data_IF_901237580302
#
_entry.id   IF_901237580302
#
_cell.length_a   1.000
_cell.length_b   1.000
_cell.length_c   1.000
_cell.angle_alpha   90.00
_cell.angle_beta   90.00
_cell.angle_gamma   90.00
#
_symmetry.space_group_name_H-M   'P 1'
#
loop_
_entity.id
_entity.type
_entity.pdbx_description
1 polymer ?
#
# COMPACT_ATOMS: atom_id res chain seq x y z
N UNK A 1 -23.14 -4.13 3.56
CA UNK A 1 -21.67 -3.63 3.34
C UNK A 1 -21.23 -5.30 2.54
N UNK A 2 -20.90 -4.83 1.87
CA UNK A 2 -19.74 -5.87 0.81
C UNK A 2 -18.37 -5.41 0.76
N UNK A 3 -17.57 -6.93 1.38
CA UNK A 3 -16.33 -6.69 1.87
C UNK A 3 -15.85 -7.34 0.37
N UNK A 4 -15.20 -6.32 -0.52
CA UNK A 4 -14.48 -6.03 -1.73
C UNK A 4 -13.61 -5.10 -1.38
N UNK A 5 -12.53 -5.65 -2.69
CA UNK A 5 -10.86 -4.62 -2.44
C UNK A 5 -10.89 -3.33 -3.28
N UNK A 6 -12.43 -2.79 -3.59
CA UNK A 6 -12.42 -1.66 -4.17
C UNK A 6 -14.06 -1.35 -4.19
N UNK A 7 -14.47 -0.13 -4.01
CA UNK A 7 -15.77 0.30 -4.49
C UNK A 7 -16.43 0.12 -5.89
N UNK A 8 -15.47 0.81 -6.56
CA UNK A 8 -15.66 0.31 -8.01
C UNK A 8 -16.38 -1.17 -8.33
N UNK A 9 -16.08 -2.08 -7.65
CA UNK A 9 -16.51 -3.17 -7.56
C UNK A 9 -18.00 -3.53 -7.41
N UNK A 10 -18.32 -2.47 -6.28
CA UNK A 10 -19.69 -2.46 -6.45
C UNK A 10 -20.79 -1.36 -6.89
N UNK A 11 -20.44 -0.39 -7.59
CA UNK A 11 -20.82 0.15 -8.61
C UNK A 11 -20.67 -0.36 -9.61
N UNK A 12 -19.81 -1.45 -10.54
CA UNK A 12 -19.94 -2.06 -11.42
C UNK A 12 -21.19 -2.89 -11.24
N UNK A 13 -21.36 -3.66 -9.95
CA UNK A 13 -22.28 -4.49 -9.89
C UNK A 13 -23.91 -3.35 -10.41
N UNK A 14 -24.03 -2.69 -9.83
CA UNK A 14 -24.86 -1.66 -9.71
C UNK A 14 -25.34 -1.24 -10.94
N UNK A 15 -24.54 -1.30 -11.98
CA UNK A 15 -24.81 -0.72 -12.98
C UNK A 15 -25.62 -1.93 -13.97
N UNK A 16 -24.43 -3.09 -13.36
CA UNK A 16 -24.98 -4.47 -14.42
C UNK A 16 -26.11 -5.37 -13.44
N UNK A 17 -26.84 -5.05 -12.29
CA UNK A 17 -28.04 -5.20 -11.68
C UNK A 17 -29.40 -4.49 -12.18
N UNK A 18 -29.13 -3.54 -12.51
CA UNK A 18 -30.27 -2.23 -12.84
C UNK A 18 -29.81 -2.28 -14.44
N UNK A 19 -29.25 -3.13 -15.57
CA UNK A 19 -29.23 -3.25 -16.74
C UNK A 19 -29.08 -1.71 -17.61
N UNK A 20 -27.77 -0.72 -16.53
CA UNK A 20 -27.30 0.57 -17.39
C UNK A 20 -26.03 -0.11 -17.91
N UNK A 21 -26.00 0.81 -18.81
CA UNK A 21 -24.91 0.86 -19.49
C UNK A 21 -24.07 1.63 -19.47
N UNK A 22 -22.57 1.19 -19.39
CA UNK A 22 -21.12 1.90 -18.72
C UNK A 22 -20.60 2.47 -19.95
N UNK A 23 -20.60 3.36 -20.01
CA UNK A 23 -19.63 4.54 -21.12
C UNK A 23 -18.39 3.82 -21.41
N UNK A 24 -17.82 3.70 -22.19
CA UNK A 24 -16.65 2.77 -22.61
C UNK A 24 -15.02 3.59 -21.96
N UNK A 25 -15.50 4.65 -21.73
CA UNK A 25 -14.33 6.27 -20.63
C UNK A 25 -14.54 5.90 -19.17
N UNK A 26 -16.01 5.89 -18.90
CA UNK A 26 -15.90 5.28 -17.57
C UNK A 26 -15.59 4.21 -17.20
N UNK A 27 -15.99 3.50 -18.07
CA UNK A 27 -15.27 1.32 -17.94
C UNK A 27 -13.74 1.43 -17.11
N UNK A 28 -13.17 2.59 -17.77
CA UNK A 28 -11.77 2.68 -18.09
C UNK A 28 -11.11 3.05 -16.73
N UNK A 29 -12.01 4.11 -16.17
CA UNK A 29 -11.74 4.40 -15.29
C UNK A 29 -12.13 3.72 -13.91
N UNK A 30 -13.06 3.09 -14.01
CA UNK A 30 -13.68 2.42 -13.13
C UNK A 30 -12.64 1.07 -12.99
N UNK A 31 -12.29 0.61 -14.21
CA UNK A 31 -11.20 -0.30 -13.96
C UNK A 31 -9.58 -0.42 -13.53
N UNK A 32 -9.31 1.19 -13.88
CA UNK A 32 -8.29 1.87 -13.13
C UNK A 32 -8.35 2.02 -11.67
N UNK A 33 -9.61 2.36 -10.96
CA UNK A 33 -9.63 2.16 -9.61
C UNK A 33 -9.31 0.92 -8.88
N UNK A 34 -10.05 -0.20 -9.82
CA UNK A 34 -10.09 -1.59 -9.19
C UNK A 34 -8.34 -2.09 -9.23
N UNK A 35 -7.75 -1.61 -10.20
CA UNK A 35 -6.35 -2.25 -10.41
C UNK A 35 -5.56 -1.66 -9.68
N UNK A 36 -5.87 -0.20 -9.30
CA UNK A 36 -4.93 0.09 -8.40
C UNK A 36 -5.46 -0.01 -6.88
N UNK A 37 -6.56 -0.14 -6.01
CA UNK A 37 -6.92 -0.50 -5.17
C UNK A 37 -6.50 -2.10 -4.56
N UNK A 38 -6.78 -2.86 -6.18
CA UNK A 38 -6.30 -4.34 -5.67
C UNK A 38 -4.79 -4.65 -5.86
N UNK A 39 -3.74 -3.29 -6.37
CA UNK A 39 -2.69 -3.97 -6.64
C UNK A 39 -2.88 -4.91 -7.87
N UNK A 40 -3.39 -4.44 -8.93
CA UNK A 40 -3.34 -5.85 -9.95
C UNK A 40 -3.64 -6.99 -9.46
N UNK A 41 -5.04 -7.14 -8.61
CA UNK A 41 -5.03 -8.92 -7.84
C UNK A 41 -4.45 -9.10 -7.21
N UNK A 42 -2.91 -8.36 -6.54
CA UNK A 42 -2.17 -9.41 -5.75
C UNK A 42 -2.16 -8.59 -4.13
N UNK A 43 -3.11 -8.01 -3.74
CA UNK A 43 -3.42 -7.35 -2.60
C UNK A 43 -4.26 -8.08 -2.03
N UNK A 44 -4.42 -8.69 -0.72
CA UNK A 44 -4.68 -9.35 -0.10
C UNK A 44 -6.33 -9.10 0.57
N UNK A 45 -6.77 -7.56 -0.34
CA UNK A 45 -7.79 -7.37 0.32
C UNK A 45 -8.69 -7.81 -1.07
N UNK A 46 -8.21 -8.06 -2.46
CA UNK A 46 -8.94 -8.28 -2.97
C UNK A 46 -9.72 -9.13 -3.33
N UNK A 47 -10.64 -9.86 -3.74
CA UNK A 47 -11.42 -10.76 -4.11
C UNK A 47 -12.20 -11.14 -5.45
N UNK A 48 -12.87 -12.49 -5.67
CA UNK A 48 -13.18 -12.70 -7.00
C UNK A 48 -13.86 -12.09 -7.98
N UNK A 49 -14.90 -11.17 -6.78
CA UNK A 49 -15.84 -10.11 -7.02
C UNK A 49 -14.98 -8.80 -7.92
N UNK A 50 -14.21 -8.70 -7.54
CA UNK A 50 -12.89 -7.50 -8.31
C UNK A 50 -12.43 -7.68 -9.22
N UNK A 51 -12.17 -9.58 -9.42
CA UNK A 51 -11.63 -9.96 -10.44
C UNK A 51 -12.66 -9.59 -11.91
N UNK A 52 -13.80 -10.07 -11.45
CA UNK A 52 -15.12 -10.56 -11.73
C UNK A 52 -15.23 -9.36 -12.62
N UNK A 53 -15.60 -7.92 -11.70
CA UNK A 53 -15.90 -7.27 -12.67
C UNK A 53 -14.74 -6.06 -13.13
N UNK A 54 -13.65 -6.07 -12.88
CA UNK A 54 -12.62 -5.69 -13.58
C UNK A 54 -12.30 -6.14 -15.12
N UNK A 55 -12.70 -7.68 -15.36
CA UNK A 55 -12.63 -8.15 -16.54
C UNK A 55 -13.63 -7.92 -17.41
N UNK A 56 -15.38 -7.53 -16.89
CA UNK A 56 -16.41 -6.93 -17.30
C UNK A 56 -15.71 -5.26 -18.14
N UNK A 57 -15.16 -4.70 -16.93
CA UNK A 57 -14.98 -3.39 -17.27
C UNK A 57 -13.96 -3.52 -18.65
N UNK A 58 -12.94 -4.04 -18.08
CA UNK A 58 -11.87 -4.45 -19.44
C UNK A 58 -12.46 -4.61 -20.53
N UNK A 59 -13.03 -5.01 -20.82
CA UNK A 59 -13.91 -5.48 -22.65
C UNK A 59 -14.83 -4.08 -22.58
N UNK A 60 -15.33 -3.57 -21.49
CA UNK A 60 -16.11 -2.39 -22.27
C UNK A 60 -15.23 -1.56 -22.71
N UNK A 61 -14.13 -1.19 -21.76
CA UNK A 61 -12.96 -0.58 -22.04
C UNK A 61 -12.13 -0.84 -23.47
N UNK A 62 -11.94 -1.72 -23.73
CA UNK A 62 -11.49 -2.63 -24.83
C UNK A 62 -10.28 -2.69 -24.90
N UNK A 63 -9.73 -3.15 -23.35
CA UNK A 63 -8.03 -3.23 -23.04
C UNK A 63 -8.01 -4.57 -22.21
N UNK A 64 -6.42 -4.61 -22.80
CA UNK A 64 -5.83 -6.17 -21.48
C UNK A 64 -5.76 -5.62 -20.00
N UNK A 65 -6.32 -6.02 -19.43
CA UNK A 65 -6.04 -5.78 -17.79
C UNK A 65 -4.56 -6.22 -17.63
N UNK A 66 -3.67 -6.85 -17.96
CA UNK A 66 -2.27 -7.05 -17.29
C UNK A 66 -1.67 -6.20 -18.06
N UNK A 67 -1.47 -5.84 -19.45
CA UNK A 67 -0.68 -4.56 -20.01
C UNK A 67 -0.97 -3.28 -19.78
N UNK A 68 -2.21 -3.06 -19.45
CA UNK A 68 -3.03 -1.93 -18.56
C UNK A 68 -2.27 -1.63 -17.33
N UNK A 69 -2.90 -2.89 -16.85
CA UNK A 69 -2.72 -2.47 -15.19
C UNK A 69 -1.41 -2.44 -15.36
N UNK A 70 0.01 -3.04 -15.67
CA UNK A 70 1.37 -2.99 -15.50
C UNK A 70 1.46 -1.47 -15.53
N UNK A 71 1.32 -1.39 -16.66
CA UNK A 71 1.73 0.30 -17.59
C UNK A 71 1.19 1.59 -16.46
N UNK A 72 -0.09 0.95 -16.05
CA UNK A 72 -0.76 2.22 -15.02
C UNK A 72 0.42 2.02 -13.72
N UNK A 73 0.45 0.82 -12.79
CA UNK A 73 1.21 0.72 -12.05
C UNK A 73 2.28 1.01 -11.97
N UNK A 74 3.37 1.43 -13.37
CA UNK A 74 4.46 1.60 -13.44
C UNK A 74 4.45 3.28 -13.54
N UNK A 75 3.76 3.83 -14.06
CA UNK A 75 3.13 5.29 -14.19
C UNK A 75 2.87 5.72 -12.37
N UNK A 76 2.50 5.13 -11.87
CA UNK A 76 2.31 5.52 -10.72
C UNK A 76 3.18 5.43 -9.44
N UNK A 77 4.45 4.20 -9.52
CA UNK A 77 5.39 4.04 -9.23
C UNK A 77 6.57 4.87 -9.67
N UNK A 78 6.46 5.82 -10.51
CA UNK A 78 7.86 6.80 -10.37
C UNK A 78 7.64 7.43 -9.23
N UNK A 79 9.13 7.41 -8.73
CA UNK A 79 9.19 8.53 -7.38
C UNK A 79 10.44 8.86 -7.70
N UNK A 80 11.29 9.45 -8.90
CA UNK A 80 12.51 10.22 -9.57
C UNK A 80 11.93 11.70 -8.86
N UNK A 81 11.11 12.23 -8.43
CA UNK A 81 11.36 13.18 -8.27
C UNK A 81 10.69 13.77 -6.89
N UNK A 82 10.67 12.71 -6.16
CA UNK A 82 10.62 12.80 -4.75
C UNK A 82 11.25 13.24 -3.59
N UNK A 83 11.72 13.74 -2.65
CA UNK A 83 12.51 13.99 -1.73
C UNK A 83 12.23 12.93 -0.99
N UNK A 84 13.38 12.85 -0.01
CA UNK A 84 13.08 11.31 1.03
C UNK A 84 11.92 12.15 1.97
N UNK A 85 11.72 13.41 2.57
CA UNK A 85 10.32 13.99 3.16
C UNK A 85 9.18 13.24 2.41
N UNK A 86 9.09 13.57 1.17
CA UNK A 86 8.25 12.98 0.31
C UNK A 86 7.60 11.90 0.13
N UNK A 87 8.88 10.95 0.54
CA UNK A 87 8.47 9.77 0.44
C UNK A 87 8.09 8.82 1.82
N UNK A 88 8.76 9.74 3.03
CA UNK A 88 8.36 9.30 4.40
C UNK A 88 6.83 9.13 4.47
N UNK A 89 6.31 10.44 3.70
CA UNK A 89 4.75 10.96 4.24
C UNK A 89 4.20 10.51 2.84
N UNK A 90 4.36 9.44 1.89
CA UNK A 90 2.94 9.28 1.41
C UNK A 90 2.40 8.08 1.58
N UNK A 91 0.91 8.40 1.24
CA UNK A 91 -0.04 7.91 2.01
C UNK A 91 0.13 7.84 3.72
N UNK A 92 0.42 8.97 4.19
CA UNK A 92 0.95 8.66 5.63
C UNK A 92 -0.40 8.52 6.32
N UNK A 93 -0.64 7.57 7.47
CA UNK A 93 -1.88 7.58 8.03
C UNK A 93 -0.98 7.42 9.89
N UNK A 94 -2.30 7.90 10.78
CA UNK A 94 -1.97 7.76 12.18
C UNK A 94 -2.23 6.84 12.84
N UNK A 95 -2.35 6.44 13.65
CA UNK A 95 -3.08 5.22 14.51
C UNK A 95 -2.04 5.36 16.18
N UNK A 96 -3.27 5.40 16.82
CA UNK A 96 -2.74 5.26 18.04
C UNK A 96 -3.65 4.14 19.23
N UNK A 97 -2.56 3.55 20.25
CA UNK A 97 -3.23 2.43 20.89
C UNK A 97 -2.09 2.32 22.73
N UNK A 98 -3.07 2.09 23.42
CA UNK A 98 -2.14 2.31 24.64
C UNK A 98 -1.41 3.45 25.33
N UNK A 99 -2.00 4.63 24.21
CA UNK A 99 -1.59 6.17 24.85
C UNK A 99 -0.82 6.62 23.89
N UNK A 100 -0.19 5.51 23.01
CA UNK A 100 0.77 6.40 22.25
C UNK A 100 0.12 6.73 20.74
N UNK A 101 0.91 7.68 19.97
CA UNK A 101 0.96 7.50 18.44
C UNK A 101 1.72 7.39 17.61
N UNK A 102 1.61 6.77 16.93
CA UNK A 102 2.40 6.49 15.42
C UNK A 102 1.80 6.83 14.10
N UNK A 103 2.78 7.05 12.98
CA UNK A 103 2.73 7.36 11.91
C UNK A 103 3.07 6.10 11.08
N UNK A 104 2.32 5.51 10.20
CA UNK A 104 2.77 4.46 9.01
C UNK A 104 2.44 5.15 7.45
N UNK A 105 3.76 5.77 6.54
CA UNK A 105 2.85 6.03 5.55
C UNK A 105 3.67 4.52 4.65
N UNK A 106 3.41 4.51 3.35
CA UNK A 106 3.39 3.09 2.43
C UNK A 106 3.47 4.25 0.80
N UNK A 107 4.80 3.61 0.32
CA UNK A 107 5.29 3.72 -1.04
C UNK A 107 4.86 2.83 -1.78
N UNK A 108 4.73 2.64 -3.06
CA UNK A 108 4.40 0.69 -3.39
C UNK A 108 5.48 1.30 -4.88
N UNK A 109 6.64 0.23 -4.98
CA UNK A 109 7.21 0.01 -5.97
C UNK A 109 7.59 -1.17 -7.23
N UNK A 110 8.02 -0.85 -8.18
CA UNK A 110 8.51 -2.04 -9.00
C UNK A 110 9.47 -2.66 -8.82
N UNK A 111 10.25 -1.46 -8.28
CA UNK A 111 11.83 -2.12 -7.56
C UNK A 111 12.29 -1.14 -6.81
N UNK A 112 12.69 -1.42 -5.35
CA UNK A 112 13.13 -1.23 -4.16
C UNK A 112 14.72 -0.84 -4.26
N UNK A 113 15.37 -1.27 -5.69
CA UNK A 113 16.80 -0.65 -5.27
C UNK A 113 17.14 0.40 -4.78
N UNK A 114 16.35 1.28 -5.73
CA UNK A 114 17.22 2.78 -5.83
C UNK A 114 16.09 3.29 -4.02
N UNK A 115 15.69 3.03 -3.95
CA UNK A 115 14.56 3.81 -2.79
C UNK A 115 15.74 3.02 -1.32
N UNK A 116 16.03 1.96 -0.98
CA UNK A 116 16.53 1.37 -0.06
C UNK A 116 17.70 1.97 -0.41
N UNK A 117 18.44 2.00 -1.26
CA UNK A 117 19.86 2.73 -1.33
C UNK A 117 19.84 3.72 -0.66
N UNK A 118 18.71 3.75 -0.29
CA UNK A 118 18.90 5.70 0.86
C UNK A 118 18.32 5.48 2.11
N UNK A 119 18.42 4.00 2.53
CA UNK A 119 17.67 3.81 3.54
C UNK A 119 17.99 4.83 4.77
N UNK A 120 19.30 4.96 5.39
CA UNK A 120 19.78 5.60 6.43
C UNK A 120 19.03 6.95 6.12
N UNK A 121 19.06 7.48 5.14
CA UNK A 121 18.50 8.68 4.98
C UNK A 121 16.87 8.73 5.07
N UNK A 122 16.55 8.22 4.54
CA UNK A 122 14.71 7.35 4.58
C UNK A 122 14.60 7.69 6.45
N UNK A 123 15.63 6.53 7.54
CA UNK A 123 15.16 6.80 8.76
C UNK A 123 15.83 7.91 9.69
N UNK A 124 16.50 9.04 8.63
CA UNK A 124 16.72 10.01 9.26
C UNK A 124 15.30 11.12 8.82
N UNK A 125 14.63 10.81 7.31
CA UNK A 125 13.51 11.48 7.19
C UNK A 125 12.22 11.43 8.33
N UNK A 126 11.97 9.83 8.47
CA UNK A 126 11.39 9.47 9.39
C UNK A 126 11.55 9.91 11.02
N UNK A 127 13.08 10.13 11.49
CA UNK A 127 13.16 10.56 12.75
C UNK A 127 12.80 12.50 13.05
N UNK A 128 12.87 12.75 11.72
CA UNK A 128 12.40 14.17 11.92
C UNK A 128 10.96 14.58 11.64
N UNK A 129 10.39 13.66 10.93
CA UNK A 129 8.96 13.30 10.83
C UNK A 129 8.17 13.20 12.11
N UNK A 130 8.91 12.21 12.77
CA UNK A 130 8.30 11.33 14.17
C UNK A 130 8.48 12.75 15.40
N UNK A 131 9.41 13.30 15.19
CA UNK A 131 9.93 14.76 16.08
C UNK A 131 9.05 15.80 15.84
N UNK A 132 9.13 16.12 14.66
CA UNK A 132 8.09 17.42 14.47
C UNK A 132 6.40 17.47 15.01
N UNK A 133 6.66 15.83 15.08
CA UNK A 133 4.79 15.98 15.42
C UNK A 133 4.81 15.38 16.81
N UNK A 134 5.52 14.90 17.24
CA UNK A 134 5.80 14.40 18.90
C UNK A 134 4.67 12.90 18.66
N UNK A 135 5.26 11.89 17.29
CA UNK A 135 5.20 10.62 17.27
C UNK A 135 6.32 9.51 18.48
N UNK A 136 5.35 8.28 19.06
CA UNK A 136 6.33 7.72 19.58
C UNK A 136 7.40 6.70 18.30
N UNK A 137 6.80 6.61 17.48
CA UNK A 137 7.61 6.05 16.67
C UNK A 137 6.92 6.49 14.86
N UNK A 138 7.54 6.58 14.09
CA UNK A 138 7.11 6.56 12.67
C UNK A 138 7.50 5.11 12.00
N UNK A 139 7.51 4.84 10.90
CA UNK A 139 7.29 4.08 9.92
C UNK A 139 7.01 4.48 8.17
N UNK A 140 8.00 3.40 7.76
CA UNK A 140 7.32 4.03 6.21
C UNK A 140 7.27 2.14 5.55
N UNK A 141 6.79 1.72 4.65
CA UNK A 141 6.68 0.35 4.11
C UNK A 141 7.47 0.82 2.54
N UNK A 142 8.26 0.58 2.63
CA UNK A 142 8.72 0.40 0.80
C UNK A 142 7.96 -1.20 0.29
N UNK A 143 7.09 -0.92 0.13
CA UNK A 143 6.70 -2.15 -1.00
C UNK A 143 7.13 -2.33 -2.30
N UNK A 144 7.48 -3.61 -2.36
CA UNK A 144 7.59 -4.47 -4.03
C UNK A 144 6.19 -4.63 -5.01
N UNK A 145 5.84 -4.41 -5.85
CA UNK A 145 4.80 -4.94 -6.44
C UNK A 145 5.02 -6.15 -7.07
N UNK A 146 6.19 -6.67 -7.50
CA UNK A 146 6.22 -7.71 -8.39
C UNK A 146 6.67 -8.88 -7.34
N UNK A 147 6.97 -8.25 -6.06
CA UNK A 147 7.90 -9.40 -5.44
C UNK A 147 7.00 -9.97 -4.28
N UNK A 148 5.82 -8.78 -4.15
CA UNK A 148 4.75 -9.00 -2.96
C UNK A 148 4.84 -8.74 -1.86
N UNK A 149 6.55 -7.97 -1.95
CA UNK A 149 6.63 -7.99 -0.30
C UNK A 149 7.29 -6.48 0.08
N UNK A 150 7.55 -6.21 1.43
CA UNK A 150 7.85 -5.20 2.24
C UNK A 150 9.24 -4.85 2.92
N UNK A 151 9.64 -3.72 2.47
CA UNK A 151 10.72 -3.53 3.41
C UNK A 151 10.21 -2.42 4.62
N UNK A 152 9.59 -3.04 5.68
CA UNK A 152 9.26 -1.61 6.91
C UNK A 152 10.56 -0.95 7.80
N UNK A 153 10.81 0.13 7.05
CA UNK A 153 11.57 1.18 8.16
C UNK A 153 11.70 1.64 8.86
N UNK A 154 11.57 2.24 10.32
CA UNK A 154 10.81 2.74 10.94
C UNK A 154 12.44 3.74 11.92
N UNK A 155 11.90 4.89 12.64
CA UNK A 155 12.21 5.79 13.63
C UNK A 155 11.94 6.00 15.29
N UNK A 156 12.51 5.92 16.08
CA UNK A 156 11.86 5.74 17.66
C UNK A 156 12.37 4.69 18.24
N UNK A 157 12.16 4.40 19.51
CA UNK A 157 12.61 3.41 20.31
C UNK A 157 11.62 2.44 20.24
N UNK A 158 11.47 1.60 19.17
CA UNK A 158 10.50 0.65 18.95
C UNK A 158 11.17 -0.69 18.23
N UNK A 159 12.44 -1.44 17.99
CA UNK A 159 13.08 -2.28 18.09
C UNK A 159 12.33 -3.69 18.11
N UNK A 160 12.28 -3.48 19.82
CA UNK A 160 11.61 -4.72 20.60
C UNK A 160 10.13 -4.82 20.10
N UNK A 161 9.61 -4.05 19.42
CA UNK A 161 8.09 -4.32 18.93
C UNK A 161 8.05 -4.46 17.93
N UNK A 162 9.11 -4.28 16.88
CA UNK A 162 8.98 -4.63 15.41
C UNK A 162 9.58 -5.75 15.43
N UNK A 163 10.31 -6.61 16.21
CA UNK A 163 11.18 -7.45 16.17
C UNK A 163 10.11 -8.78 16.90
N UNK A 164 9.26 -8.44 17.91
CA UNK A 164 7.92 -8.98 18.58
C UNK A 164 6.60 -8.95 17.81
N UNK A 165 6.37 -8.24 17.05
CA UNK A 165 5.46 -7.94 16.08
C UNK A 165 5.38 -8.69 14.79
N UNK A 166 6.68 -8.89 14.59
CA UNK A 166 7.08 -9.47 13.18
C UNK A 166 7.89 -11.02 13.23
N UNK A 167 8.52 -11.07 14.40
CA UNK A 167 9.29 -12.70 14.49
C UNK A 167 10.26 -12.65 13.79
N UNK A 168 11.09 -11.61 13.65
CA UNK A 168 12.09 -11.48 11.90
C UNK A 168 13.37 -10.17 12.81
N UNK A 169 14.30 -10.91 12.56
CA UNK A 169 15.83 -9.60 12.78
C UNK A 169 15.24 -8.47 12.31
N UNK A 170 16.23 -7.52 12.90
CA UNK A 170 15.95 -6.21 12.67
C UNK A 170 17.20 -5.90 12.01
N UNK A 171 17.47 -4.61 10.86
CA UNK A 171 18.89 -4.58 10.56
C UNK A 171 18.66 -3.14 10.14
N UNK A 172 19.11 -1.95 10.47
CA UNK A 172 19.31 -0.59 9.88
C UNK A 172 17.95 0.07 10.43
N UNK A 173 17.64 -0.21 11.16
CA UNK A 173 16.27 0.59 11.50
C UNK A 173 15.28 -0.24 10.70
N UNK A 174 15.35 -1.42 9.63
CA UNK A 174 14.63 -2.25 8.62
C UNK A 174 14.07 -3.64 8.91
N UNK A 175 13.15 -3.75 8.86
CA UNK A 175 12.97 -5.59 8.77
C UNK A 175 12.45 -5.68 7.14
N UNK A 176 12.47 -7.02 6.33
CA UNK A 176 11.95 -7.17 5.60
C UNK A 176 10.93 -8.51 5.60
N UNK A 177 10.04 -8.65 5.24
CA UNK A 177 8.61 -9.12 5.38
C UNK A 177 7.98 -9.49 3.79
N UNK A 178 8.45 -10.71 3.62
CA UNK A 178 7.61 -11.31 2.11
C UNK A 178 6.40 -11.64 2.25
N UNK A 179 5.38 -11.16 1.16
CA UNK A 179 4.06 -11.72 1.11
C UNK A 179 2.85 -10.58 1.89
N UNK A 180 4.04 -9.51 1.90
CA UNK A 180 3.03 -8.22 2.88
C UNK A 180 3.40 -7.28 1.95
N UNK A 181 1.66 -7.14 1.51
CA UNK A 181 1.80 -5.52 0.87
C UNK A 181 0.16 -4.58 1.55
N UNK A 182 0.18 -5.02 2.61
CA UNK A 182 -1.45 -4.46 3.43
C UNK A 182 -0.63 -3.82 4.35
N UNK A 183 -1.18 -2.17 4.27
CA UNK A 183 -0.69 -1.63 5.74
C UNK A 183 -1.67 -2.32 6.74
N UNK A 184 -3.26 -2.19 6.38
CA UNK A 184 -4.35 -2.55 7.09
C UNK A 184 -4.47 -3.60 7.79
N UNK A 185 -3.85 -4.46 6.58
CA UNK A 185 -3.93 -6.11 7.49
C UNK A 185 -3.19 -6.99 7.79
N UNK A 186 -1.51 -6.45 7.28
CA UNK A 186 -0.86 -6.67 7.92
C UNK A 186 0.52 -6.58 8.66
N UNK A 187 0.09 -5.17 8.41
CA UNK A 187 1.23 -4.47 9.25
C UNK A 187 0.66 -3.86 10.78
N UNK A 188 -0.69 -3.09 10.40
CA UNK A 188 -1.35 -2.05 12.02
C UNK A 188 -1.61 -3.08 12.71
N UNK A 189 -2.10 -4.28 12.49
CA UNK A 189 -2.31 -4.87 13.42
C UNK A 189 -1.34 -5.58 14.36
N UNK A 190 -0.47 -6.18 13.96
CA UNK A 190 0.78 -6.80 14.50
C UNK A 190 1.55 -5.71 16.06
N UNK A 191 2.03 -4.52 14.69
CA UNK A 191 2.23 -3.61 15.32
C UNK A 191 1.73 -3.17 17.01
N UNK A 192 0.27 -2.42 16.45
CA UNK A 192 -0.98 -2.25 17.65
C UNK A 192 -0.83 -3.41 18.77
N UNK A 193 -0.91 -4.56 18.20
CA UNK A 193 -0.89 -5.55 19.42
C UNK A 193 0.49 -5.84 19.97
N UNK A 194 1.46 -5.67 19.66
CA UNK A 194 2.79 -5.87 20.41
C UNK A 194 3.07 -4.37 21.01
N UNK A 195 2.93 -3.39 20.75
CA UNK A 195 2.49 -2.06 21.71
C UNK A 195 1.96 -2.05 22.98
N UNK A 196 0.95 -2.99 23.10
CA UNK A 196 0.22 -3.70 24.33
C UNK A 196 1.04 -4.34 25.30
#
# INVERSE_FOLDING_TARGET
LEPVGCSNTIITKLYMENNQEIPKAIAGLMLSAIISDTVLFRSPTCTETDKEMAHKLAEIAGVDIESYGLDMLKAGADISDLTNDDIVRTDMKEFSEAGKTISIGQISVMDTTDVLAKQAELVAALEALRSANNYDASYIMVTNILDESTTLLFSGDVEAVVTKAFEKEVKDNGVFLPNTMSRKKQIVPPILGAMK
#
